data_IF_840398669164
#
_entry.id   IF_840398669164
#
_cell.length_a   1.000
_cell.length_b   1.000
_cell.length_c   1.000
_cell.angle_alpha   90.00
_cell.angle_beta   90.00
_cell.angle_gamma   90.00
#
_symmetry.space_group_name_H-M   'P 1'
#
loop_
_entity.id
_entity.type
_entity.pdbx_description
1 polymer ?
#
# COMPACT_ATOMS: atom_id res chain seq x y z
N UNK A 1 41.50 -16.89 -8.30
CA UNK A 1 41.84 -15.71 -7.46
C UNK A 1 40.50 -14.51 -8.12
N UNK A 2 39.53 -14.58 -7.55
CA UNK A 2 38.47 -13.51 -7.37
C UNK A 2 38.05 -13.14 -5.97
N UNK A 3 39.13 -11.80 -6.05
CA UNK A 3 38.53 -11.41 -4.47
C UNK A 3 37.45 -10.31 -4.77
N UNK A 4 36.35 -11.06 -4.27
CA UNK A 4 35.24 -10.22 -4.30
C UNK A 4 35.37 -8.70 -2.92
N UNK A 5 35.77 -8.09 -3.85
CA UNK A 5 35.81 -6.82 -3.05
C UNK A 5 34.00 -6.07 -2.07
N UNK A 6 33.87 -6.45 -1.41
CA UNK A 6 33.55 -6.10 -0.12
C UNK A 6 33.34 -5.01 -0.20
N UNK A 7 32.37 -3.96 -0.81
CA UNK A 7 31.82 -2.87 -0.47
C UNK A 7 31.12 -2.93 0.74
N UNK A 8 32.18 -1.98 1.43
CA UNK A 8 31.75 -1.21 2.93
C UNK A 8 30.87 -0.24 2.34
N UNK A 9 29.45 -0.25 2.79
CA UNK A 9 28.81 0.61 2.58
C UNK A 9 28.99 1.84 4.07
N UNK A 10 29.31 2.35 3.80
CA UNK A 10 29.85 3.72 4.92
C UNK A 10 28.53 4.25 4.60
N UNK A 11 28.00 4.13 5.74
CA UNK A 11 26.59 5.06 5.95
C UNK A 11 26.96 6.33 6.42
N UNK A 12 26.72 6.94 5.42
CA UNK A 12 26.99 8.53 5.29
C UNK A 12 25.49 9.49 6.98
N UNK A 13 25.99 10.03 7.23
CA UNK A 13 25.60 10.76 8.29
C UNK A 13 25.13 12.29 7.53
N UNK A 14 24.21 12.67 8.00
CA UNK A 14 23.25 14.50 7.80
C UNK A 14 22.87 14.90 9.69
N UNK A 15 22.38 15.96 9.36
CA UNK A 15 22.01 16.87 10.58
C UNK A 15 20.90 17.73 9.87
N UNK A 16 19.98 17.77 10.59
CA UNK A 16 18.66 18.60 10.67
C UNK A 16 19.13 19.76 10.49
N UNK A 17 18.62 20.94 9.38
CA UNK A 17 18.84 22.25 9.17
C UNK A 17 17.82 22.59 9.02
N UNK A 18 16.33 22.06 8.83
CA UNK A 18 14.94 22.70 8.76
C UNK A 18 14.09 21.77 9.31
N UNK A 19 12.58 21.80 9.40
CA UNK A 19 11.64 21.39 9.86
C UNK A 19 10.46 22.11 9.76
N UNK A 20 9.38 21.72 8.52
CA UNK A 20 8.37 22.64 8.61
C UNK A 20 6.68 21.46 8.15
N UNK A 21 6.74 21.33 9.34
CA UNK A 21 5.66 20.18 9.54
C UNK A 21 6.24 18.67 9.31
N UNK A 22 5.74 18.41 8.26
CA UNK A 22 6.33 16.39 7.89
C UNK A 22 7.14 16.62 6.52
N UNK A 23 7.97 18.35 6.78
CA UNK A 23 9.31 18.16 5.59
C UNK A 23 10.46 18.78 6.37
N UNK A 24 11.38 17.98 6.23
CA UNK A 24 12.28 18.04 7.24
C UNK A 24 13.94 18.04 5.79
N UNK A 25 14.95 18.99 6.17
CA UNK A 25 15.71 19.45 5.40
C UNK A 25 17.07 18.85 6.29
N UNK A 26 18.05 17.94 5.32
CA UNK A 26 19.01 17.22 5.80
C UNK A 26 20.36 17.59 5.20
N UNK A 27 21.26 17.65 6.07
CA UNK A 27 22.17 18.52 5.26
C UNK A 27 23.63 17.11 5.40
N UNK A 28 24.13 16.86 4.58
CA UNK A 28 25.10 15.97 4.56
C UNK A 28 26.48 16.63 4.13
N UNK A 29 27.70 16.03 4.60
CA UNK A 29 29.02 16.69 4.67
C UNK A 29 29.78 15.86 3.66
N UNK A 30 29.47 14.54 3.38
CA UNK A 30 29.70 13.79 2.10
C UNK A 30 28.86 13.32 0.68
N UNK A 31 28.49 12.26 0.44
CA UNK A 31 27.61 11.80 -0.89
C UNK A 31 25.72 12.28 -0.60
N UNK A 32 25.45 12.17 -1.34
CA UNK A 32 24.00 12.88 -1.48
C UNK A 32 23.24 11.33 -0.98
N UNK A 33 21.91 11.16 -0.26
CA UNK A 33 21.35 9.90 -0.74
C UNK A 33 20.65 10.32 -1.70
N UNK A 34 20.12 9.33 -2.37
CA UNK A 34 19.45 9.06 -3.90
C UNK A 34 18.10 9.58 -3.33
N UNK A 35 17.65 10.35 -4.34
CA UNK A 35 16.30 10.36 -4.12
C UNK A 35 14.97 8.78 -4.12
N UNK A 36 14.07 9.21 -3.52
CA UNK A 36 13.32 7.83 -2.53
C UNK A 36 14.15 7.06 -1.54
N UNK A 37 15.61 7.05 -1.31
CA UNK A 37 15.81 6.45 -0.10
C UNK A 37 15.46 6.88 1.31
N UNK A 38 15.99 5.88 2.11
CA UNK A 38 15.37 5.74 3.29
C UNK A 38 16.55 6.84 4.59
N UNK A 39 15.81 7.76 5.43
CA UNK A 39 16.95 8.20 6.51
C UNK A 39 16.28 7.99 7.38
N UNK A 40 17.02 7.48 8.81
CA UNK A 40 16.49 7.41 9.68
C UNK A 40 17.33 8.39 10.62
N UNK A 41 16.34 8.82 11.79
CA UNK A 41 17.06 9.28 13.03
C UNK A 41 15.91 8.78 14.34
N UNK A 42 16.53 9.28 15.47
CA UNK A 42 15.45 9.17 16.56
C UNK A 42 14.77 10.62 17.19
N UNK A 43 13.41 10.06 17.40
CA UNK A 43 12.46 10.77 18.20
C UNK A 43 11.94 10.74 18.91
N UNK A 44 13.04 11.10 20.28
CA UNK A 44 12.48 10.06 21.26
C UNK A 44 13.08 8.98 21.14
N UNK A 45 12.30 7.98 21.73
CA UNK A 45 12.67 6.80 21.93
C UNK A 45 11.96 6.05 20.30
N UNK A 46 11.24 6.79 19.44
CA UNK A 46 10.80 6.63 18.36
C UNK A 46 12.05 6.62 17.30
N UNK A 47 12.07 5.24 16.49
CA UNK A 47 12.44 5.44 15.10
C UNK A 47 11.74 5.92 13.85
N UNK A 48 12.08 7.49 13.59
CA UNK A 48 11.62 7.95 12.77
C UNK A 48 12.53 8.08 11.07
N UNK A 49 11.73 7.71 10.31
CA UNK A 49 11.81 7.35 8.66
C UNK A 49 12.03 8.66 8.13
N UNK A 50 12.32 8.69 7.37
CA UNK A 50 12.59 10.07 6.17
C UNK A 50 12.97 9.47 4.83
N UNK A 51 12.00 9.96 4.20
CA UNK A 51 12.48 9.50 2.61
C UNK A 51 12.49 10.91 1.94
N UNK A 52 13.65 10.56 1.17
CA UNK A 52 14.29 11.33 0.48
C UNK A 52 13.65 11.94 -0.64
N UNK A 53 13.25 13.28 -1.02
CA UNK A 53 12.03 13.47 -1.92
C UNK A 53 13.07 14.61 -3.16
N UNK A 54 14.12 15.38 -2.54
CA UNK A 54 14.49 16.36 -3.47
C UNK A 54 15.82 16.61 -2.70
N UNK A 55 16.58 16.81 -3.92
CA UNK A 55 18.27 17.12 -3.63
C UNK A 55 18.08 18.97 -4.11
N UNK A 56 18.19 19.82 -3.16
CA UNK A 56 18.56 21.29 -2.98
C UNK A 56 19.84 22.10 -3.07
N UNK A 57 20.57 21.29 -3.00
CA UNK A 57 22.05 21.90 -3.40
C UNK A 57 22.51 22.24 -2.22
N UNK A 58 23.84 22.54 -2.07
CA UNK A 58 24.58 22.53 -0.76
C UNK A 58 24.65 21.69 -0.14
N UNK A 59 24.74 20.79 -0.99
CA UNK A 59 24.91 18.75 0.02
C UNK A 59 23.45 18.86 0.70
N UNK A 60 22.75 19.51 0.49
CA UNK A 60 20.79 19.33 1.79
C UNK A 60 20.24 18.61 0.70
N UNK A 61 19.40 17.70 1.49
CA UNK A 61 18.25 17.26 0.57
C UNK A 61 16.98 17.45 1.17
N UNK A 62 15.67 17.21 0.77
CA UNK A 62 14.53 17.52 1.22
C UNK A 62 13.89 16.34 1.37
N UNK A 63 13.46 15.85 2.90
CA UNK A 63 12.66 15.13 3.07
C UNK A 63 11.03 14.88 3.42
N UNK A 64 10.71 14.04 3.60
CA UNK A 64 8.85 13.56 3.89
C UNK A 64 9.18 12.66 5.02
N UNK A 65 8.53 13.10 6.44
CA UNK A 65 8.79 11.94 7.37
C UNK A 65 7.58 11.40 6.96
N UNK A 66 7.77 10.12 7.84
CA UNK A 66 6.65 8.91 7.85
C UNK A 66 5.87 8.76 9.05
N UNK A 67 6.65 9.53 10.35
CA UNK A 67 5.63 10.05 11.21
C UNK A 67 5.84 10.88 11.65
N UNK A 68 5.12 11.51 12.99
CA UNK A 68 5.19 13.26 13.12
C UNK A 68 6.51 13.55 13.56
N UNK A 69 6.59 14.21 13.55
CA UNK A 69 8.24 15.42 13.50
C UNK A 69 8.26 16.03 14.73
N UNK A 70 7.01 16.11 15.75
CA UNK A 70 7.56 16.70 17.42
C UNK A 70 8.45 16.09 17.91
N UNK A 71 9.52 17.57 18.35
CA UNK A 71 10.43 16.81 18.78
C UNK A 71 11.44 16.63 18.41
N UNK A 72 11.47 16.92 17.09
CA UNK A 72 12.81 16.79 16.29
C UNK A 72 13.39 18.09 16.29
N UNK A 73 14.84 18.68 16.41
CA UNK A 73 15.51 19.74 16.74
C UNK A 73 16.66 20.04 15.36
N UNK A 74 16.82 20.93 15.19
CA UNK A 74 17.75 21.08 14.32
C UNK A 74 19.06 21.19 14.65
N UNK A 75 20.34 20.37 14.22
CA UNK A 75 21.34 19.53 14.23
C UNK A 75 21.09 18.25 14.72
N UNK A 76 19.93 17.82 14.53
CA UNK A 76 19.79 16.44 15.38
C UNK A 76 20.12 15.70 13.79
N UNK A 77 21.15 14.53 14.83
CA UNK A 77 21.81 13.34 13.44
C UNK A 77 20.98 12.65 12.68
N UNK A 78 21.13 12.38 11.48
CA UNK A 78 20.23 11.36 10.65
C UNK A 78 21.44 11.02 9.84
N UNK A 79 20.87 9.33 9.79
CA UNK A 79 22.16 8.16 9.33
C UNK A 79 20.91 7.85 8.08
N UNK A 80 21.42 7.32 6.55
CA UNK A 80 21.17 7.32 5.65
C UNK A 80 21.52 5.66 5.55
N UNK A 81 20.39 5.64 4.97
CA UNK A 81 20.10 3.78 4.87
C UNK A 81 20.90 3.38 3.72
N UNK A 82 20.66 3.97 2.49
CA UNK A 82 21.54 3.30 1.34
C UNK A 82 20.54 2.98 0.94
N UNK A 83 19.13 2.85 0.72
CA UNK A 83 17.75 1.89 0.10
C UNK A 83 16.71 2.76 0.27
N UNK A 84 15.86 2.45 -0.57
CA UNK A 84 14.39 2.77 -0.18
C UNK A 84 13.96 1.96 1.10
N UNK A 85 12.65 3.00 2.13
CA UNK A 85 12.28 1.99 3.13
C UNK A 85 11.96 0.22 2.61
N UNK A 86 12.69 -0.43 3.59
CA UNK A 86 12.88 -1.68 3.24
C UNK A 86 11.56 -2.59 4.50
N UNK A 87 10.19 -3.03 4.29
CA UNK A 87 9.53 -3.71 5.16
C UNK A 87 9.51 -5.17 4.89
N UNK A 88 9.58 -6.22 6.39
CA UNK A 88 9.75 -7.11 6.64
C UNK A 88 8.52 -8.27 5.55
N UNK A 89 8.97 -8.99 5.16
CA UNK A 89 7.93 -9.46 4.06
C UNK A 89 7.71 -11.68 4.22
N UNK A 90 7.15 -12.18 4.05
CA UNK A 90 6.95 -13.69 4.35
C UNK A 90 6.06 -13.81 4.90
N UNK A 91 6.10 -15.29 5.32
CA UNK A 91 4.90 -15.82 6.31
C UNK A 91 4.81 -15.20 7.39
N UNK A 92 5.55 -14.09 8.41
CA UNK A 92 5.77 -14.12 9.57
C UNK A 92 4.77 -12.72 9.53
N UNK A 93 4.33 -12.62 8.02
CA UNK A 93 3.69 -10.90 8.10
C UNK A 93 1.92 -11.64 8.45
N UNK A 94 1.73 -12.80 8.21
CA UNK A 94 0.24 -13.34 8.34
C UNK A 94 -0.05 -12.83 9.61
N UNK A 95 -1.38 -12.71 9.69
CA UNK A 95 -2.35 -12.07 10.65
C UNK A 95 -1.92 -11.48 11.61
N UNK A 96 -0.53 -10.45 11.06
CA UNK A 96 0.27 -9.00 11.55
C UNK A 96 -0.65 -8.15 11.06
N UNK A 97 -0.30 -6.96 11.96
CA UNK A 97 -0.62 -5.78 11.95
C UNK A 97 0.11 -4.69 11.48
N UNK A 98 1.06 -4.21 10.29
CA UNK A 98 2.34 -3.19 10.42
C UNK A 98 1.36 -1.81 9.54
N UNK A 99 2.58 -0.58 9.83
CA UNK A 99 2.27 0.13 9.35
C UNK A 99 3.11 0.20 8.24
N UNK A 100 3.45 1.70 7.40
CA UNK A 100 4.09 2.12 6.47
C UNK A 100 5.76 1.48 6.19
N UNK A 101 6.34 1.69 8.01
CA UNK A 101 7.47 1.09 7.75
C UNK A 101 7.54 -0.19 7.96
N UNK A 102 6.54 -1.19 8.24
CA UNK A 102 7.10 -2.13 8.28
C UNK A 102 7.11 -2.63 9.85
N UNK A 103 6.72 -1.49 11.05
CA UNK A 103 6.74 -1.85 12.12
C UNK A 103 5.47 -2.42 12.64
N UNK A 104 5.17 -3.56 13.74
CA UNK A 104 3.89 -4.09 14.25
C UNK A 104 3.37 -2.53 15.18
N UNK A 105 1.88 -2.57 14.92
CA UNK A 105 0.94 -1.83 15.50
C UNK A 105 -0.46 -2.41 16.12
N UNK A 106 -0.05 -3.88 16.31
CA UNK A 106 -0.85 -5.04 16.91
C UNK A 106 -0.81 -5.56 18.28
N UNK A 107 0.43 -4.91 18.65
CA UNK A 107 1.19 -5.12 20.05
C UNK A 107 1.30 -6.26 20.30
N UNK A 108 1.83 -7.16 18.88
CA UNK A 108 2.20 -8.57 19.40
C UNK A 108 4.01 -8.67 19.43
N UNK A 109 4.63 -7.73 19.49
CA UNK A 109 5.94 -7.47 19.42
C UNK A 109 6.61 -7.29 18.12
N UNK A 110 8.17 -7.77 17.64
CA UNK A 110 8.53 -7.39 16.31
C UNK A 110 8.01 -8.53 15.18
N UNK A 111 7.89 -7.64 13.80
CA UNK A 111 7.81 -9.01 13.14
C UNK A 111 9.26 -9.44 12.53
N UNK A 112 9.51 -10.88 12.58
CA UNK A 112 10.75 -11.26 12.38
C UNK A 112 10.83 -12.26 11.47
N UNK A 113 11.01 -11.72 9.95
CA UNK A 113 11.47 -12.11 8.72
C UNK A 113 12.56 -12.15 8.30
N UNK A 114 12.54 -13.43 7.63
CA UNK A 114 14.18 -13.93 7.06
C UNK A 114 14.64 -12.32 5.79
N UNK A 115 13.76 -11.93 4.98
CA UNK A 115 14.14 -10.54 4.04
C UNK A 115 13.24 -9.76 4.14
N UNK A 116 13.88 -8.83 3.89
CA UNK A 116 13.39 -6.97 4.07
C UNK A 116 12.97 -6.75 2.74
N UNK A 117 11.95 -6.23 2.05
CA UNK A 117 12.01 -5.58 0.17
C UNK A 117 11.62 -4.76 0.69
N UNK A 118 12.41 -3.66 -0.22
CA UNK A 118 12.16 -2.23 -0.59
C UNK A 118 10.53 -2.27 -0.71
N UNK A 119 9.98 -0.91 -0.52
CA UNK A 119 8.44 -0.33 -0.85
C UNK A 119 8.48 -0.30 -2.42
N UNK A 120 9.71 0.58 -2.75
CA UNK A 120 10.04 1.27 -4.11
C UNK A 120 10.79 -0.17 -5.25
N UNK A 121 9.66 -0.55 -5.94
CA UNK A 121 10.29 -1.60 -6.68
C UNK A 121 9.78 -1.21 -8.24
N UNK A 122 10.36 -1.91 -9.48
CA UNK A 122 10.29 -1.77 -10.93
C UNK A 122 8.60 -2.72 -11.08
N UNK A 123 7.80 -2.73 -11.95
CA UNK A 123 7.16 -3.58 -12.43
C UNK A 123 7.46 -4.92 -12.96
N UNK A 124 7.33 -5.75 -13.02
CA UNK A 124 7.82 -7.21 -13.28
C UNK A 124 7.97 -6.77 -15.36
N UNK A 125 9.21 -7.62 -15.48
CA UNK A 125 9.24 -7.31 -17.03
C UNK A 125 8.46 -7.84 -17.87
N UNK A 126 8.12 -7.35 -18.90
CA UNK A 126 6.87 -8.18 -20.01
C UNK A 126 7.10 -9.31 -20.44
N UNK A 127 8.40 -9.82 -20.43
CA UNK A 127 8.75 -11.30 -20.47
C UNK A 127 8.55 -12.18 -19.10
N UNK A 128 8.16 -11.67 -17.80
CA UNK A 128 7.73 -12.27 -16.96
C UNK A 128 6.28 -12.46 -17.04
N UNK A 129 5.52 -11.81 -17.42
CA UNK A 129 4.26 -11.47 -17.10
C UNK A 129 3.68 -12.41 -17.61
N UNK A 130 2.45 -13.50 -17.45
CA UNK A 130 1.85 -14.32 -17.88
C UNK A 130 0.36 -13.12 -19.27
N UNK A 131 0.79 -14.26 -19.90
CA UNK A 131 -0.09 -13.75 -21.15
C UNK A 131 -2.13 -14.69 -21.03
N UNK A 132 -1.61 -15.47 -20.26
CA UNK A 132 -3.29 -16.62 -20.43
C UNK A 132 -4.02 -15.60 -19.44
N UNK A 133 -5.07 -15.47 -19.81
CA UNK A 133 -6.35 -15.17 -19.47
C UNK A 133 -6.67 -16.05 -18.72
N UNK A 134 -7.12 -16.04 -17.31
CA UNK A 134 -7.99 -16.81 -16.11
C UNK A 134 -9.03 -16.73 -15.55
N UNK A 135 -10.42 -16.82 -15.39
CA UNK A 135 -11.02 -16.61 -14.46
C UNK A 135 -10.94 -17.18 -13.04
N UNK A 136 -10.80 -15.56 -12.49
CA UNK A 136 -10.53 -15.97 -10.87
C UNK A 136 -12.06 -16.51 -10.19
N UNK A 137 -12.16 -17.62 -9.52
CA UNK A 137 -13.46 -18.18 -8.78
C UNK A 137 -13.73 -17.65 -7.66
N UNK A 138 -14.25 -16.72 -7.28
CA UNK A 138 -14.86 -15.94 -5.70
C UNK A 138 -15.62 -16.70 -4.94
N UNK A 139 -16.03 -17.48 -5.55
CA UNK A 139 -17.05 -18.30 -4.84
C UNK A 139 -18.48 -17.85 -4.83
N UNK A 140 -18.51 -16.43 -4.96
CA UNK A 140 -19.66 -14.97 -5.07
C UNK A 140 -20.48 -15.70 -6.42
N UNK A 141 -21.47 -16.21 -6.44
CA UNK A 141 -22.54 -16.15 -7.77
C UNK A 141 -22.30 -15.20 -8.67
N UNK A 142 -22.72 -13.87 -8.00
CA UNK A 142 -22.90 -12.95 -9.14
C UNK A 142 -22.33 -12.56 -9.62
N UNK A 143 -21.20 -12.48 -9.73
CA UNK A 143 -19.85 -12.06 -9.35
C UNK A 143 -19.59 -13.14 -10.32
N UNK A 144 -19.13 -14.15 -10.04
CA UNK A 144 -18.66 -15.58 -11.00
C UNK A 144 -19.13 -15.75 -12.50
N UNK A 145 -20.62 -15.41 -12.16
CA UNK A 145 -21.66 -15.88 -13.79
C UNK A 145 -22.16 -14.16 -14.34
N UNK A 146 -21.93 -13.24 -13.58
CA UNK A 146 -22.34 -12.21 -14.58
C UNK A 146 -21.44 -11.09 -14.12
N UNK A 147 -20.86 -10.76 -13.29
CA UNK A 147 -19.61 -10.09 -13.54
C UNK A 147 -17.66 -10.10 -12.93
N UNK A 148 -17.78 -11.46 -13.40
CA UNK A 148 -16.57 -12.27 -13.26
C UNK A 148 -15.19 -11.55 -13.18
N UNK A 149 -14.15 -11.85 -12.13
CA UNK A 149 -12.94 -11.01 -12.14
C UNK A 149 -12.11 -12.12 -12.48
N UNK A 150 -11.03 -11.08 -13.68
CA UNK A 150 -9.87 -11.65 -14.48
C UNK A 150 -8.82 -12.53 -13.04
N UNK A 151 -8.07 -13.06 -13.02
CA UNK A 151 -7.18 -13.75 -12.33
C UNK A 151 -5.88 -12.66 -13.24
N UNK A 152 -5.13 -11.81 -11.50
CA UNK A 152 -4.05 -10.99 -12.01
C UNK A 152 -4.75 -9.45 -12.40
N UNK A 153 -5.91 -9.18 -12.40
CA UNK A 153 -6.98 -8.45 -13.20
C UNK A 153 -6.98 -6.83 -11.76
N UNK A 154 -7.31 -6.01 -11.85
CA UNK A 154 -7.55 -4.82 -11.40
C UNK A 154 -8.85 -4.29 -11.06
N UNK A 155 -9.59 -4.62 -10.09
CA UNK A 155 -11.20 -4.50 -10.06
C UNK A 155 -11.42 -3.12 -9.19
N UNK A 156 -12.23 -2.51 -8.88
CA UNK A 156 -12.89 -1.06 -8.62
C UNK A 156 -14.18 -1.56 -8.49
N UNK A 157 -13.85 -1.14 -6.49
CA UNK A 157 -15.17 -1.44 -6.08
C UNK A 157 -15.66 -0.20 -5.90
N UNK A 158 -17.11 0.51 -6.26
CA UNK A 158 -17.93 1.26 -5.86
C UNK A 158 -19.13 1.06 -4.82
N UNK A 159 -19.21 2.22 -3.89
CA UNK A 159 -20.04 1.76 -3.31
C UNK A 159 -20.02 2.14 -1.94
N UNK A 160 -20.92 3.32 -1.31
CA UNK A 160 -21.32 4.00 -0.50
C UNK A 160 -21.14 3.26 0.90
N UNK A 161 -21.06 4.33 2.24
CA UNK A 161 -21.63 3.86 3.34
C UNK A 161 -22.71 2.94 3.35
N UNK A 162 -22.29 1.92 4.40
CA UNK A 162 -23.61 1.02 4.66
C UNK A 162 -24.06 -0.33 3.25
N UNK A 163 -23.03 -0.27 2.26
CA UNK A 163 -23.94 -0.94 1.26
C UNK A 163 -23.18 -2.21 1.14
N UNK A 164 -22.58 -2.80 2.56
CA UNK A 164 -21.86 -4.26 2.67
C UNK A 164 -20.59 -4.04 1.97
N UNK A 165 -19.77 -3.75 1.66
CA UNK A 165 -18.35 -3.44 1.11
C UNK A 165 -17.53 -4.59 1.90
N UNK A 166 -17.72 -4.44 3.39
CA UNK A 166 -16.92 -5.01 4.15
C UNK A 166 -17.32 -6.46 4.15
N UNK A 167 -18.70 -6.93 4.17
CA UNK A 167 -19.45 -8.15 3.55
C UNK A 167 -18.67 -8.80 2.09
N UNK A 168 -18.21 -8.13 1.46
CA UNK A 168 -18.47 -8.55 0.07
C UNK A 168 -16.26 -8.96 0.19
N UNK A 169 -15.59 -8.23 0.81
CA UNK A 169 -13.92 -8.30 0.96
C UNK A 169 -14.01 -9.50 1.97
N UNK A 170 -14.51 -9.57 2.96
CA UNK A 170 -14.70 -10.78 3.87
C UNK A 170 -14.80 -12.40 3.30
N UNK A 171 -16.39 -11.88 2.37
CA UNK A 171 -16.25 -13.43 1.12
C UNK A 171 -15.32 -13.31 0.19
N UNK A 172 -14.78 -12.34 -0.44
CA UNK A 172 -13.65 -12.55 -1.19
C UNK A 172 -12.27 -13.38 -0.85
N UNK A 173 -12.13 -12.90 0.62
CA UNK A 173 -10.69 -13.46 1.67
C UNK A 173 -11.10 -15.28 2.10
N UNK A 174 -11.94 -15.00 2.35
CA UNK A 174 -12.57 -16.53 3.12
C UNK A 174 -12.41 -17.24 1.89
N UNK A 175 -13.07 -16.87 0.72
CA UNK A 175 -13.45 -18.17 -0.22
C UNK A 175 -12.06 -18.45 -0.76
N UNK A 176 -11.18 -17.22 -0.94
CA UNK A 176 -9.85 -17.64 -1.75
C UNK A 176 -9.32 -18.59 -0.98
N UNK A 177 -9.13 -18.37 0.06
CA UNK A 177 -7.89 -18.84 1.42
C UNK A 177 -8.32 -20.21 1.53
N UNK A 178 -10.21 -20.51 1.37
CA UNK A 178 -10.69 -21.53 1.11
C UNK A 178 -10.38 -22.73 0.28
N UNK A 179 -10.63 -22.06 -1.51
CA UNK A 179 -10.41 -22.73 -2.55
C UNK A 179 -9.36 -22.77 -3.19
N UNK A 180 -8.72 -22.25 -2.68
CA UNK A 180 -7.34 -22.08 -3.63
C UNK A 180 -6.15 -21.55 -2.79
N UNK A 181 -6.32 -21.58 -1.40
CA UNK A 181 -5.42 -21.76 -0.09
C UNK A 181 -4.08 -20.41 -0.01
N UNK A 182 -4.76 -19.37 -1.04
CA UNK A 182 -4.15 -18.21 -1.30
C UNK A 182 -4.35 -17.09 0.12
N UNK A 183 -3.60 -16.33 0.05
CA UNK A 183 -3.59 -15.03 0.85
C UNK A 183 -3.76 -13.70 -0.13
N UNK A 184 -4.07 -13.03 1.56
CA UNK A 184 -4.37 -11.64 1.67
C UNK A 184 -3.73 -11.12 1.78
N UNK A 185 -3.94 -9.33 1.23
CA UNK A 185 -3.24 -8.63 2.00
C UNK A 185 -4.23 -7.21 2.02
N UNK A 186 -4.27 -7.22 2.94
CA UNK A 186 -5.33 -5.45 2.98
C UNK A 186 -4.40 -4.13 3.29
N UNK A 187 -4.44 -3.16 2.46
CA UNK A 187 -3.85 -1.97 2.44
C UNK A 187 -4.81 -1.02 2.94
N UNK A 188 -4.78 -0.02 4.46
CA UNK A 188 -6.06 0.36 4.73
C UNK A 188 -5.09 1.92 4.60
N UNK A 189 -5.61 2.81 3.57
CA UNK A 189 -5.13 3.85 2.83
C UNK A 189 -6.08 4.97 3.27
N UNK A 190 -5.88 6.05 4.81
CA UNK A 190 -6.35 6.16 5.35
C UNK A 190 -7.10 6.38 5.99
N UNK A 191 -7.53 5.14 6.52
CA UNK A 191 -8.96 4.81 7.29
C UNK A 191 -8.48 5.02 8.33
N UNK A 192 -9.96 5.32 8.98
CA UNK A 192 -10.45 5.58 10.32
C UNK A 192 -9.36 4.55 11.34
N UNK A 193 -9.20 4.99 12.30
CA UNK A 193 -9.05 3.90 13.42
C UNK A 193 -10.28 2.41 13.82
N UNK A 194 -11.28 2.75 13.84
CA UNK A 194 -12.10 2.06 14.38
C UNK A 194 -12.48 1.16 13.48
N UNK A 195 -12.21 2.14 11.67
CA UNK A 195 -12.62 0.80 11.06
C UNK A 195 -11.59 -0.65 10.53
N UNK A 196 -10.76 0.00 11.20
CA UNK A 196 -9.64 -1.00 10.57
C UNK A 196 -9.71 -1.73 12.04
N UNK A 197 -10.12 -1.46 13.07
CA UNK A 197 -9.51 -2.26 14.30
C UNK A 197 -11.07 -3.14 14.01
N UNK A 198 -12.11 -2.68 13.16
CA UNK A 198 -13.19 -3.73 13.50
C UNK A 198 -13.11 -4.78 12.42
N UNK A 199 -12.53 -4.52 10.99
CA UNK A 199 -12.19 -5.31 10.28
C UNK A 199 -10.81 -6.58 10.74
N UNK A 200 -10.37 -6.29 11.65
CA UNK A 200 -9.20 -6.69 11.96
C UNK A 200 -10.14 -8.28 12.73
N UNK A 201 -10.87 -7.61 13.65
CA UNK A 201 -11.93 -8.58 14.61
C UNK A 201 -12.63 -9.28 13.91
N UNK A 202 -13.19 -9.16 12.77
CA UNK A 202 -14.15 -9.67 12.03
C UNK A 202 -13.20 -10.35 11.30
N UNK A 203 -12.08 -10.39 10.68
CA UNK A 203 -11.10 -11.37 10.53
C UNK A 203 -10.76 -12.85 11.13
N UNK A 204 -10.66 -11.86 12.50
CA UNK A 204 -10.44 -13.27 13.59
C UNK A 204 -11.68 -14.03 14.06
N UNK A 205 -12.95 -13.31 13.84
CA UNK A 205 -14.12 -14.10 13.86
C UNK A 205 -14.42 -15.05 12.66
N UNK A 206 -13.90 -14.72 11.52
CA UNK A 206 -14.21 -15.48 10.56
C UNK A 206 -13.35 -16.79 10.55
N UNK A 207 -11.91 -16.76 11.34
CA UNK A 207 -11.24 -17.87 11.25
C UNK A 207 -9.87 -17.50 10.03
N UNK A 208 -9.95 -16.31 9.35
CA UNK A 208 -8.86 -15.45 8.10
C UNK A 208 -7.50 -15.46 9.14
N UNK A 209 -7.60 -14.88 10.34
CA UNK A 209 -6.40 -14.83 11.22
C UNK A 209 -6.97 -15.41 12.51
N UNK A 210 -5.78 -15.92 12.46
CA UNK A 210 -5.71 -17.17 14.08
C UNK A 210 -4.79 -16.22 14.72
N UNK A 211 -5.31 -15.78 16.00
CA UNK A 211 -4.53 -14.50 16.58
C UNK A 211 -3.58 -15.43 17.20
N UNK A 212 -3.47 -16.37 17.96
CA UNK A 212 -2.67 -17.38 18.51
C UNK A 212 -2.19 -18.64 17.27
N UNK A 213 -1.04 -19.13 17.27
CA UNK A 213 -0.40 -20.18 16.65
C UNK A 213 -0.59 -19.57 14.83
N UNK A 214 0.15 -20.78 14.14
CA UNK A 214 0.09 -20.85 12.98
C UNK A 214 -1.44 -20.71 12.24
N UNK A 215 -1.66 -20.48 10.95
CA UNK A 215 -2.61 -20.51 9.74
C UNK A 215 -3.24 -19.76 9.67
N UNK A 216 -3.24 -18.56 9.88
CA UNK A 216 -3.48 -16.47 9.37
C UNK A 216 -3.37 -17.10 7.64
N UNK A 217 -4.68 -16.61 7.22
CA UNK A 217 -4.04 -15.91 5.43
C UNK A 217 -4.12 -14.96 5.08
N UNK A 218 -4.08 -13.79 6.30
CA UNK A 218 -4.08 -12.76 5.53
C UNK A 218 -2.57 -11.82 6.18
N UNK A 219 -2.43 -10.79 5.81
CA UNK A 219 -1.57 -9.68 6.17
C UNK A 219 -2.30 -8.24 6.28
N UNK A 220 -2.68 -7.68 7.32
CA UNK A 220 -3.03 -6.34 6.95
C UNK A 220 -1.70 -5.47 7.13
N UNK A 221 -1.90 -3.81 6.58
CA UNK A 221 -1.11 -3.01 6.51
C UNK A 221 -1.57 -1.78 6.67
N UNK A 222 -1.79 -0.89 7.74
CA UNK A 222 -2.37 0.53 7.99
C UNK A 222 -1.89 1.76 7.78
N UNK A 223 -2.04 2.69 7.32
CA UNK A 223 -1.85 4.32 7.35
C UNK A 223 -2.92 4.59 7.42
N UNK A 224 -2.97 5.15 8.78
CA UNK A 224 -5.05 5.74 9.30
C UNK A 224 -4.51 7.40 9.09
N UNK A 225 -5.76 7.74 9.41
CA UNK A 225 -6.16 8.77 8.64
C UNK A 225 -5.09 10.38 9.71
N UNK A 226 -4.96 9.60 10.53
CA UNK A 226 -4.10 10.70 12.17
C UNK A 226 -2.74 10.35 11.35
N UNK A 227 -2.25 9.72 10.26
CA UNK A 227 -0.80 9.64 10.00
C UNK A 227 -0.29 10.81 9.17
N UNK A 228 0.90 11.41 9.64
CA UNK A 228 1.48 12.16 8.83
C UNK A 228 0.95 11.72 6.78
N UNK A 229 1.16 12.44 5.72
CA UNK A 229 0.79 12.35 4.26
C UNK A 229 1.39 11.70 3.97
N UNK A 230 3.10 11.54 3.83
CA UNK A 230 3.97 10.67 3.82
C UNK A 230 3.64 9.26 3.99
N UNK A 231 3.44 9.28 4.84
CA UNK A 231 2.68 7.68 5.46
C UNK A 231 1.66 7.36 4.52
N UNK A 232 0.61 7.80 4.54
CA UNK A 232 -0.62 7.94 3.69
C UNK A 232 -0.18 7.34 2.75
N UNK A 233 0.44 8.44 1.86
CA UNK A 233 0.89 7.90 0.46
C UNK A 233 2.02 6.99 -0.01
N UNK A 234 2.41 6.39 0.91
CA UNK A 234 3.64 4.92 0.99
C UNK A 234 2.82 3.52 1.68
N UNK A 235 1.60 3.59 1.90
CA UNK A 235 1.38 2.65 3.27
C UNK A 235 0.49 1.53 1.65
N UNK A 236 -0.10 1.81 0.72
CA UNK A 236 -0.26 1.14 -0.14
C UNK A 236 1.20 0.47 -0.92
N UNK A 237 2.05 0.92 -1.70
CA UNK A 237 3.02 0.43 -1.83
C UNK A 237 3.95 -0.57 -0.55
N UNK A 238 3.61 -0.07 0.36
CA UNK A 238 4.05 -1.20 1.31
C UNK A 238 3.10 -2.39 1.83
N UNK A 239 1.65 -2.72 1.34
CA UNK A 239 1.11 -3.88 1.45
C UNK A 239 1.21 -4.44 -0.42
N UNK A 240 1.40 -3.63 -1.15
CA UNK A 240 1.95 -4.41 -2.37
C UNK A 240 3.14 -5.28 -2.51
N UNK A 241 3.88 -4.63 -1.35
CA UNK A 241 5.63 -5.56 -1.32
C UNK A 241 5.33 -6.79 -0.85
N UNK A 242 4.18 -6.57 0.14
CA UNK A 242 3.98 -7.71 1.16
C UNK A 242 3.18 -9.06 -0.21
N UNK A 243 2.40 -8.43 -0.67
CA UNK A 243 1.57 -9.26 -1.92
C UNK A 243 2.66 -9.89 -2.81
N UNK A 244 3.73 -9.09 -2.98
CA UNK A 244 4.48 -9.37 -4.51
C UNK A 244 5.75 -10.28 -3.94
N UNK A 245 5.71 -10.38 -2.31
CA UNK A 245 6.93 -11.70 -1.65
C UNK A 245 6.11 -13.22 -1.72
N UNK A 246 4.55 -12.78 -1.59
CA UNK A 246 3.90 -14.07 -1.85
C UNK A 246 3.73 -14.59 -3.63
N UNK A 247 3.54 -13.69 -4.41
CA UNK A 247 3.66 -13.75 -5.50
C UNK A 247 4.87 -14.22 -6.11
N UNK A 248 6.14 -13.86 -5.99
CA UNK A 248 7.23 -14.13 -6.97
C UNK A 248 7.86 -14.99 -6.08
N UNK A 249 8.05 -15.30 -4.33
CA UNK A 249 8.50 -15.93 -4.01
C UNK A 249 7.71 -17.70 -3.56
N UNK A 250 6.32 -17.57 -3.46
CA UNK A 250 5.87 -18.52 -2.81
C UNK A 250 4.80 -19.23 -4.20
N UNK A 251 4.72 -18.37 -4.86
CA UNK A 251 4.03 -18.76 -6.21
C UNK A 251 2.28 -19.05 -6.15
N UNK A 252 1.97 -18.34 -5.25
CA UNK A 252 0.89 -18.02 -4.83
C UNK A 252 -0.23 -17.45 -5.64
N UNK A 253 -1.35 -16.92 -5.94
CA UNK A 253 -2.41 -16.30 -6.07
C UNK A 253 -3.04 -15.12 -5.20
N UNK A 254 -2.54 -14.44 -4.94
CA UNK A 254 -3.34 -12.72 -3.94
C UNK A 254 -3.82 -12.17 -3.84
N UNK A 255 -4.50 -11.92 -3.05
CA UNK A 255 -5.90 -10.89 -3.26
C UNK A 255 -5.33 -9.73 -2.63
N UNK A 256 -5.14 -8.97 -3.26
CA UNK A 256 -4.74 -7.33 -2.72
C UNK A 256 -6.24 -6.51 -2.97
N UNK A 257 -5.87 -5.77 -1.16
CA UNK A 257 -7.32 -4.80 -1.13
C UNK A 257 -6.85 -3.48 -1.05
N UNK A 258 -6.98 -2.54 -1.63
CA UNK A 258 -6.61 -1.16 -1.40
C UNK A 258 -8.08 -0.28 -0.99
N UNK A 259 -8.18 0.37 0.53
CA UNK A 259 -8.91 0.93 0.37
C UNK A 259 -8.86 2.11 1.54
N UNK A 260 -8.79 3.06 0.66
CA UNK A 260 -9.41 3.18 -0.50
C UNK A 260 -8.31 4.08 -1.69
N UNK A 261 -7.85 3.59 -2.64
CA UNK A 261 -7.35 3.73 -3.99
C UNK A 261 -7.65 6.20 -3.68
N UNK A 262 -8.52 6.37 -3.58
CA UNK A 262 -8.35 7.83 -3.46
C UNK A 262 -7.54 8.54 -2.52
N UNK A 263 -7.72 7.91 -1.61
CA UNK A 263 -6.88 8.36 -0.16
C UNK A 263 -5.17 7.76 -0.74
N UNK A 264 -4.99 7.13 -1.46
CA UNK A 264 -3.65 6.96 -1.63
C UNK A 264 -3.28 8.42 -2.64
N UNK A 265 -4.10 8.72 -3.82
CA UNK A 265 -3.91 10.06 -4.75
C UNK A 265 -3.74 11.43 -3.57
N UNK A 266 -5.13 11.62 -2.76
CA UNK A 266 -4.83 12.51 -2.17
C UNK A 266 -3.87 12.78 -0.99
N UNK A 267 -2.84 12.11 -0.69
CA UNK A 267 -1.81 11.74 0.39
C UNK A 267 -1.04 12.33 -0.79
N UNK A 268 -0.63 11.87 -2.34
CA UNK A 268 0.49 12.23 -3.09
C UNK A 268 0.29 13.91 -3.67
N UNK A 269 -0.97 14.33 -3.27
CA UNK A 269 -1.29 15.56 -3.43
C UNK A 269 -1.24 16.28 -2.44
N UNK A 270 -1.05 15.90 -0.82
CA UNK A 270 -0.70 16.75 -0.13
C UNK A 270 0.74 16.44 0.08
N UNK A 271 1.44 15.52 -0.31
CA UNK A 271 2.69 15.79 -0.16
C UNK A 271 3.77 16.62 -1.07
N UNK A 272 3.05 16.37 -2.56
CA UNK A 272 2.89 17.10 -3.79
C UNK A 272 3.12 18.75 -3.36
N UNK A 273 1.95 19.60 -2.35
CA UNK A 273 2.29 20.70 -1.97
C UNK A 273 2.66 20.97 -0.96
N UNK A 274 2.96 20.22 -0.23
CA UNK A 274 4.37 20.69 1.02
C UNK A 274 5.67 20.92 0.41
N UNK A 275 6.26 19.64 -0.96
CA UNK A 275 7.29 20.27 -1.61
C UNK A 275 6.91 21.38 -2.90
N UNK A 276 6.35 21.77 -2.54
CA UNK A 276 6.06 23.60 -3.51
C UNK A 276 5.85 23.38 -4.84
N UNK A 277 5.44 22.12 -5.03
CA UNK A 277 5.19 21.65 -6.68
C UNK A 277 4.08 22.12 -7.17
N UNK A 278 4.46 23.31 -8.49
CA UNK A 278 2.84 23.33 -9.24
C UNK A 278 1.67 22.32 -9.37
N UNK A 279 0.51 22.75 -8.76
CA UNK A 279 -0.64 21.70 -8.74
C UNK A 279 -1.19 22.02 -10.39
N UNK A 280 -1.56 20.25 -10.94
CA UNK A 280 -2.17 20.23 -11.92
C UNK A 280 -3.97 20.71 -12.03
N UNK A 281 -4.71 20.02 -12.79
CA UNK A 281 -6.03 20.22 -13.05
C UNK A 281 -6.76 19.59 -11.10
N UNK A 282 -7.80 21.15 -10.69
CA UNK A 282 -8.16 20.24 -9.50
C UNK A 282 -7.24 20.03 -8.49
N UNK A 283 -6.13 20.71 -8.19
CA UNK A 283 -5.49 20.90 -7.11
C UNK A 283 -4.68 19.78 -7.12
N UNK A 284 -4.94 18.48 -7.61
CA UNK A 284 -3.95 17.31 -7.83
C UNK A 284 -2.21 17.61 -7.90
N UNK A 285 -1.54 16.54 -7.91
CA UNK A 285 -0.38 16.46 -7.83
C UNK A 285 0.37 16.51 -9.50
N UNK A 286 1.20 16.75 -10.42
CA UNK A 286 1.77 17.03 -11.89
C UNK A 286 1.77 15.68 -12.04
N UNK A 287 2.11 14.74 -11.09
CA UNK A 287 2.55 13.31 -11.41
C UNK A 287 1.71 12.35 -11.08
N UNK A 288 0.34 12.62 -10.78
CA UNK A 288 -0.95 11.97 -10.76
C UNK A 288 -1.05 10.63 -11.47
N UNK A 289 -0.79 10.64 -12.39
CA UNK A 289 -0.78 9.58 -13.66
C UNK A 289 0.58 8.64 -13.62
N UNK A 290 1.49 8.73 -13.12
CA UNK A 290 3.12 8.12 -12.74
C UNK A 290 2.58 7.98 -11.69
N UNK A 291 2.14 8.13 -10.29
CA UNK A 291 2.25 7.72 -9.34
C UNK A 291 1.22 6.67 -9.26
N UNK A 292 -0.15 6.72 -9.85
CA UNK A 292 -0.89 5.44 -10.22
C UNK A 292 -0.42 4.59 -10.78
N UNK A 293 0.20 4.69 -12.41
CA UNK A 293 0.87 4.05 -13.29
C UNK A 293 2.14 3.06 -12.22
N UNK A 294 2.86 3.42 -11.32
CA UNK A 294 4.21 2.75 -10.44
C UNK A 294 3.38 2.08 -10.03
N UNK A 295 2.17 2.36 -9.15
CA UNK A 295 1.44 1.11 -8.07
C UNK A 295 0.51 0.13 -9.00
N UNK A 296 0.05 0.51 -9.90
CA UNK A 296 -0.86 -0.38 -10.70
C UNK A 296 -0.29 -1.42 -11.64
N UNK A 297 1.32 -1.25 -12.45
CA UNK A 297 1.58 -1.87 -12.94
C UNK A 297 2.31 -3.19 -12.46
N UNK A 298 2.57 -2.74 -11.23
CA UNK A 298 2.98 -4.15 -10.47
C UNK A 298 2.14 -4.98 -9.97
N UNK A 299 0.68 -5.10 -10.06
CA UNK A 299 -0.24 -5.75 -10.30
C UNK A 299 -0.69 -6.21 -11.48
N UNK A 300 0.11 -7.73 -10.98
CA UNK A 300 -0.44 -8.84 -12.31
C UNK A 300 -0.23 -10.16 -11.83
N UNK A 301 -0.08 -10.84 -13.05
CA UNK A 301 0.19 -12.25 -13.00
C UNK A 301 1.50 -12.30 -13.59
N UNK A 302 2.13 -13.39 -13.29
CA UNK A 302 3.57 -13.50 -13.61
C UNK A 302 3.68 -15.13 -13.82
N UNK A 303 4.64 -15.44 -14.48
CA UNK A 303 4.75 -16.83 -14.36
C UNK A 303 5.13 -17.95 -13.13
N UNK A 304 4.86 -16.99 -12.14
CA UNK A 304 5.02 -17.50 -10.27
C UNK A 304 4.06 -17.79 -10.00
N UNK A 305 3.42 -16.36 -10.13
CA UNK A 305 1.96 -16.46 -9.54
C UNK A 305 1.20 -15.09 -9.76
N UNK A 306 -0.13 -14.81 -8.85
CA UNK A 306 -0.94 -13.28 -9.49
C UNK A 306 -0.91 -12.52 -8.65
N UNK A 307 -1.26 -11.98 -8.85
CA UNK A 307 -1.88 -10.26 -7.43
C UNK A 307 -3.25 -10.44 -8.17
N UNK A 308 -4.52 -10.03 -7.81
CA UNK A 308 -5.67 -9.29 -8.25
C UNK A 308 -6.22 -8.84 -7.10
N UNK A 309 -6.43 -7.54 -7.24
CA UNK A 309 -6.88 -6.21 -6.89
C UNK A 309 -7.86 -6.11 -6.90
N UNK A 310 -8.48 -5.80 -5.33
CA UNK A 310 -9.88 -5.10 -5.23
C UNK A 310 -9.44 -3.46 -4.53
N UNK A 311 -10.01 -2.54 -5.47
CA UNK A 311 -9.23 -1.34 -5.36
C UNK A 311 -10.91 -0.37 -4.37
N UNK A 312 -11.14 -0.60 -3.57
CA UNK A 312 -12.00 0.44 -2.99
C UNK A 312 -12.18 2.32 -3.78
N UNK A 313 -12.78 2.68 -5.02
CA UNK A 313 -12.83 3.78 -5.36
C UNK A 313 -13.87 4.70 -4.25
N UNK A 314 -13.67 5.46 -4.07
CA UNK A 314 -14.40 7.19 -4.06
C UNK A 314 -14.44 8.14 -4.77
N UNK A 315 -15.24 8.67 -5.29
CA UNK A 315 -15.89 9.76 -6.70
C UNK A 315 -16.33 10.88 -5.49
N UNK A 316 -15.47 11.94 -5.98
CA UNK A 316 -15.27 13.26 -4.89
C UNK A 316 -16.97 13.92 -5.58
N UNK A 317 -17.33 14.02 -5.17
CA UNK A 317 -19.10 15.04 -5.34
C UNK A 317 -19.35 14.47 -6.45
N UNK A 318 -19.32 12.70 -6.49
CA UNK A 318 -20.02 12.32 -8.07
C UNK A 318 -20.00 12.66 -9.20
N UNK A 319 -18.25 13.38 -9.28
CA UNK A 319 -18.06 13.48 -10.63
C UNK A 319 -16.67 12.47 -11.09
N UNK A 320 -17.25 12.17 -11.88
CA UNK A 320 -16.32 11.01 -12.61
C UNK A 320 -15.29 11.38 -13.43
N UNK A 321 -15.32 12.77 -13.63
CA UNK A 321 -14.46 13.35 -14.53
C UNK A 321 -13.67 13.78 -13.53
N UNK A 322 -13.39 14.10 -12.36
CA UNK A 322 -12.49 14.30 -11.78
C UNK A 322 -11.30 13.29 -11.74
N UNK A 323 -9.83 14.20 -12.05
CA UNK A 323 -8.66 13.40 -12.49
C UNK A 323 -7.84 12.32 -11.25
N UNK A 324 -8.69 11.94 -9.91
CA UNK A 324 -8.82 11.21 -9.61
C UNK A 324 -8.98 9.78 -9.94
N UNK A 325 -10.43 9.64 -9.89
CA UNK A 325 -11.39 8.77 -10.46
C UNK A 325 -11.00 8.29 -11.92
N UNK A 326 -10.40 9.36 -12.74
CA UNK A 326 -10.57 9.28 -14.44
C UNK A 326 -9.17 8.38 -14.46
N UNK A 327 -7.98 8.78 -13.91
CA UNK A 327 -6.85 8.20 -14.01
C UNK A 327 -6.73 6.64 -13.08
N UNK A 328 -7.66 6.66 -12.04
CA UNK A 328 -7.85 5.33 -11.77
C UNK A 328 -8.47 4.39 -12.81
N UNK A 329 -9.75 4.81 -13.15
CA UNK A 329 -10.36 4.03 -14.28
C UNK A 329 -9.08 3.75 -15.65
N UNK A 330 -8.65 4.31 -15.80
CA UNK A 330 -7.77 3.75 -17.16
C UNK A 330 -6.78 2.34 -16.82
N UNK A 331 -6.97 2.21 -15.09
CA UNK A 331 -6.10 0.60 -15.02
C UNK A 331 -6.92 -0.10 -14.67
N UNK A 332 -8.03 -0.16 -14.57
CA UNK A 332 -9.02 -1.10 -14.19
C UNK A 332 -9.69 -2.01 -15.07
N UNK A 333 -9.38 -3.14 -15.11
CA UNK A 333 -10.04 -4.49 -15.70
C UNK A 333 -11.99 -4.67 -15.47
N UNK A 334 -11.87 -4.40 -14.36
CA UNK A 334 -13.42 -5.05 -14.50
C UNK A 334 -14.37 -3.80 -12.90
N UNK A 335 -15.36 -3.73 -12.83
CA UNK A 335 -15.66 -2.90 -11.90
C UNK A 335 -16.75 -3.78 -10.89
N UNK A 336 -17.34 -3.92 -9.73
CA UNK A 336 -17.87 -4.32 -8.97
C UNK A 336 -18.87 -3.24 -8.36
N UNK A 337 -20.03 -2.77 -8.63
CA UNK A 337 -20.66 -2.04 -8.04
C UNK A 337 -21.44 -2.49 -6.53
N UNK A 338 -21.51 -1.78 -5.85
CA UNK A 338 -22.18 -2.14 -4.84
C UNK A 338 -23.63 -1.17 -4.52
N UNK A 339 -24.68 -1.47 -4.47
CA UNK A 339 -26.10 -1.12 -4.66
C UNK A 339 -26.98 -0.93 -3.28
N UNK A 340 -26.80 0.26 -2.64
CA UNK A 340 -28.28 0.51 -1.50
C UNK A 340 -29.35 -0.40 -1.41
N UNK A 341 -29.70 -0.29 -3.40
CA UNK A 341 -31.42 -0.79 -3.18
C UNK A 341 -31.27 -1.93 -2.80
N UNK A 342 -30.08 -2.76 -3.35
CA UNK A 342 -30.37 -3.86 -2.94
C UNK A 342 -29.80 -4.82 -1.61
N UNK A 343 -28.88 -3.54 -1.24
CA UNK A 343 -28.43 -3.85 0.59
C UNK A 343 -29.77 -3.49 1.45
N UNK A 344 -30.65 -2.83 1.58
CA UNK A 344 -32.02 -2.53 1.88
C UNK A 344 -32.86 -3.42 1.60
N UNK A 345 -32.99 -4.28 0.89
CA UNK A 345 -33.78 -5.68 0.70
C UNK A 345 -33.31 -6.89 0.95
N UNK A 346 -32.08 -6.42 2.10
CA UNK A 346 -31.24 -7.77 2.60
C UNK A 346 -30.35 -8.63 1.53
N UNK A 347 -30.42 -7.88 0.43
CA UNK A 347 -29.61 -9.33 -0.65
C UNK A 347 -27.62 -9.01 0.04
N UNK A 348 -26.90 -9.64 0.28
CA UNK A 348 -25.55 -10.04 0.37
C UNK A 348 -25.03 -10.65 -0.18
N UNK A 349 -23.70 -10.62 -0.86
CA UNK A 349 -23.23 -9.09 -1.61
C UNK A 349 -24.37 -8.40 -2.04
N UNK A 350 -24.31 -6.78 -2.18
CA UNK A 350 -25.36 -6.16 -2.27
C UNK A 350 -24.74 -5.45 -4.08
N UNK A 351 -24.27 -6.57 -5.10
CA UNK A 351 -24.03 -6.54 -6.26
C UNK A 351 -24.64 -6.07 -7.10
N UNK A 352 -24.59 -4.48 -7.74
CA UNK A 352 -25.42 -4.45 -9.17
C UNK A 352 -24.90 -4.95 -10.20
N UNK A 353 -25.19 -6.43 -10.71
CA UNK A 353 -25.11 -6.74 -11.80
C UNK A 353 -25.17 -6.07 -13.09
N UNK A 354 -26.16 -5.15 -13.29
CA UNK A 354 -26.34 -4.24 -14.50
C UNK A 354 -25.11 -2.65 -14.55
N UNK A 355 -24.74 -2.08 -13.27
CA UNK A 355 -23.64 -1.65 -13.30
C UNK A 355 -22.10 -2.20 -12.77
N UNK A 356 -22.05 -3.30 -12.82
CA UNK A 356 -21.25 -3.73 -12.55
C UNK A 356 -20.51 -4.31 -13.92
#
# INVERSE_FOLDING_TARGET
NHIRSGKFIIMSKGKITQIIGAVVDVKFDGELPEILSALECKNGDNRLVLEVAQHLGESSVRTIAMDATEGLKRGDEVTATGAPIQVPVGPETLGRIINVIGEPIDEKGEVKTKEKWPIHRAAPEFSDQSTETEILVTGIKVVDLLAPYAKGGKIGLFGGAGVGKTVLIMELINNVAKAHGGFSVFAGVGERTREGNDLYHEMIDSGVIKPEGPGSKAALVYGQMNEPPGARARVALTGLTVAEYFRDQEGQDVLFFVDNIFRFTQAGSEVSALLGRIPSAVGYQPTLATDMGNLQERITTTNKGSITSVQAIYVPADDLTDPAPATSFAHLDATTVLSRQIAEIGIYPAVDPLDS
#
